data_IF_965690582338
#
_entry.id   IF_965690582338
#
_cell.length_a   1.000
_cell.length_b   1.000
_cell.length_c   1.000
_cell.angle_alpha   90.00
_cell.angle_beta   90.00
_cell.angle_gamma   90.00
#
_symmetry.space_group_name_H-M   'P 1'
#
loop_
_entity.id
_entity.type
_entity.pdbx_description
1 polymer ?
#
# COMPACT_ATOMS: atom_id res chain seq x y z
N UNK A 1 -4.01 -1.78 -36.44
CA UNK A 1 -3.94 -1.64 -38.43
C UNK A 1 -4.30 -3.30 -38.54
N UNK A 2 -4.58 -4.45 -37.92
CA UNK A 2 -4.58 -5.69 -37.98
C UNK A 2 -5.67 -6.12 -39.17
N UNK A 3 -6.77 -5.39 -38.58
CA UNK A 3 -8.20 -5.79 -39.04
C UNK A 3 -8.49 -6.32 -40.12
N UNK A 4 -7.75 -4.86 -41.17
CA UNK A 4 -8.28 -4.42 -42.66
C UNK A 4 -7.64 -5.71 -43.89
N UNK A 5 -6.71 -6.29 -43.27
CA UNK A 5 -5.51 -7.42 -44.35
C UNK A 5 -6.68 -8.55 -44.70
N UNK A 6 -7.38 -8.73 -43.46
CA UNK A 6 -8.03 -10.51 -43.82
C UNK A 6 -9.29 -10.82 -44.92
N UNK A 7 -9.55 -9.33 -44.96
CA UNK A 7 -11.35 -9.04 -46.20
C UNK A 7 -10.33 -9.69 -47.53
N UNK A 8 -8.95 -9.49 -47.22
CA UNK A 8 -8.37 -9.40 -49.18
C UNK A 8 -8.52 -11.59 -49.21
N UNK A 9 -8.16 -12.05 -48.53
CA UNK A 9 -7.71 -13.29 -49.13
C UNK A 9 -7.70 -14.29 -48.13
N UNK A 10 -9.30 -14.35 -47.12
CA UNK A 10 -8.82 -15.92 -46.77
C UNK A 10 -10.55 -15.93 -46.90
N UNK A 11 -10.56 -17.20 -47.84
CA UNK A 11 -11.96 -17.69 -48.02
C UNK A 11 -13.14 -18.49 -46.64
N UNK A 12 -14.38 -17.84 -46.65
CA UNK A 12 -15.00 -17.71 -45.84
C UNK A 12 -15.04 -18.98 -44.45
N UNK A 13 -14.71 -20.12 -45.10
CA UNK A 13 -14.50 -21.32 -43.73
C UNK A 13 -13.39 -21.23 -42.76
N UNK A 14 -12.03 -20.35 -42.99
CA UNK A 14 -11.01 -20.42 -42.30
C UNK A 14 -10.22 -18.94 -41.76
N UNK A 15 -11.66 -18.05 -41.66
CA UNK A 15 -11.35 -17.00 -41.70
C UNK A 15 -11.50 -16.96 -39.32
N UNK A 16 -12.10 -17.89 -39.06
CA UNK A 16 -11.80 -18.08 -37.40
C UNK A 16 -11.23 -18.57 -36.61
N UNK A 17 -10.91 -19.63 -37.73
CA UNK A 17 -9.09 -20.23 -37.00
C UNK A 17 -8.29 -19.59 -37.28
N UNK A 18 -7.73 -18.71 -38.41
CA UNK A 18 -6.56 -17.57 -38.60
C UNK A 18 -6.68 -16.44 -37.75
N UNK A 19 -7.98 -16.30 -37.32
CA UNK A 19 -7.90 -15.08 -36.16
C UNK A 19 -7.63 -15.86 -34.83
N UNK A 20 -8.03 -17.02 -34.43
CA UNK A 20 -7.90 -17.07 -33.76
C UNK A 20 -5.95 -17.54 -33.01
N UNK A 21 -5.29 -18.19 -34.49
CA UNK A 21 -4.17 -18.47 -34.56
C UNK A 21 -3.32 -16.93 -34.61
N UNK A 22 -3.80 -15.84 -34.80
CA UNK A 22 -3.12 -14.26 -34.96
C UNK A 22 -3.46 -14.01 -33.57
N UNK A 23 -4.20 -14.35 -32.67
CA UNK A 23 -4.56 -14.02 -31.56
C UNK A 23 -3.67 -14.84 -30.59
N UNK A 24 -3.35 -16.16 -30.82
CA UNK A 24 -2.68 -16.46 -30.12
C UNK A 24 -1.04 -16.25 -30.10
N UNK A 25 -0.80 -16.06 -31.32
CA UNK A 25 0.90 -15.57 -31.68
C UNK A 25 0.86 -14.31 -30.99
N UNK A 26 0.06 -13.42 -31.13
CA UNK A 26 0.07 -11.82 -31.03
C UNK A 26 -0.03 -12.49 -29.53
N UNK A 27 -0.62 -12.71 -28.72
CA UNK A 27 -0.72 -13.10 -27.20
C UNK A 27 0.92 -13.72 -27.11
N UNK A 28 1.71 -14.67 -27.34
CA UNK A 28 2.97 -14.91 -27.18
C UNK A 28 4.26 -14.33 -27.71
N UNK A 29 3.95 -13.46 -28.75
CA UNK A 29 4.75 -12.27 -29.12
C UNK A 29 4.71 -11.60 -28.30
N UNK A 30 3.54 -10.64 -27.08
CA UNK A 30 3.21 -9.36 -26.13
C UNK A 30 3.81 -10.54 -25.01
N UNK A 31 3.93 -11.27 -24.68
CA UNK A 31 4.05 -11.87 -23.87
C UNK A 31 6.16 -12.43 -23.88
N UNK A 32 6.62 -12.29 -24.94
CA UNK A 32 8.10 -13.26 -24.81
C UNK A 32 8.63 -11.29 -25.31
N UNK A 33 8.43 -10.84 -26.21
CA UNK A 33 9.01 -9.72 -27.07
C UNK A 33 8.72 -8.15 -26.53
N UNK A 34 7.65 -7.53 -25.85
CA UNK A 34 7.13 -6.68 -25.54
C UNK A 34 7.39 -6.71 -23.92
N UNK A 35 7.64 -8.00 -23.45
CA UNK A 35 7.14 -8.06 -21.93
C UNK A 35 8.87 -7.49 -21.26
N UNK A 36 9.62 -8.07 -22.00
CA UNK A 36 11.34 -7.40 -21.23
C UNK A 36 11.19 -5.98 -21.52
N UNK A 37 11.09 -5.56 -22.27
CA UNK A 37 11.18 -3.53 -22.12
C UNK A 37 10.34 -3.50 -21.16
N UNK A 38 9.53 -4.09 -21.04
CA UNK A 38 8.41 -3.30 -20.41
C UNK A 38 8.90 -3.80 -18.47
N UNK A 39 9.48 -4.97 -18.66
CA UNK A 39 9.75 -5.04 -17.23
C UNK A 39 11.25 -4.49 -16.69
N UNK A 40 11.35 -3.98 -17.77
CA UNK A 40 13.24 -3.38 -18.13
C UNK A 40 12.95 -1.98 -17.32
N UNK A 41 11.69 -1.22 -17.88
CA UNK A 41 11.08 -0.40 -17.60
C UNK A 41 10.70 -0.17 -16.21
N UNK A 42 9.71 -0.88 -15.99
CA UNK A 42 9.42 -0.91 -14.25
C UNK A 42 10.46 -0.62 -13.49
N UNK A 43 11.74 -1.74 -13.79
CA UNK A 43 12.79 -1.59 -13.34
C UNK A 43 13.71 -0.63 -12.97
N UNK A 44 13.39 0.59 -13.92
CA UNK A 44 14.16 1.57 -14.19
C UNK A 44 13.49 2.56 -13.08
N UNK A 45 12.52 2.57 -12.99
CA UNK A 45 11.58 3.49 -11.92
C UNK A 45 11.60 3.02 -10.70
N UNK A 46 11.91 1.72 -10.33
CA UNK A 46 12.39 1.69 -9.00
C UNK A 46 13.83 1.77 -8.91
N UNK A 47 15.04 1.56 -9.41
CA UNK A 47 15.99 2.12 -9.87
C UNK A 47 16.26 3.84 -9.83
N UNK A 48 14.92 4.78 -10.58
CA UNK A 48 14.98 6.22 -10.40
C UNK A 48 14.85 6.47 -9.18
N UNK A 49 14.44 5.98 -8.16
CA UNK A 49 14.20 6.38 -6.78
C UNK A 49 14.96 5.33 -5.75
N UNK A 50 16.15 4.82 -6.36
CA UNK A 50 17.08 4.00 -5.39
C UNK A 50 16.82 2.93 -4.36
N UNK A 51 15.92 2.13 -5.40
CA UNK A 51 15.64 0.90 -5.15
C UNK A 51 16.26 0.01 -6.36
N UNK A 52 16.74 -0.61 -6.06
CA UNK A 52 17.74 -2.05 -6.41
C UNK A 52 17.17 -3.51 -6.71
N UNK A 53 16.14 -3.68 -6.89
CA UNK A 53 15.26 -4.84 -7.24
C UNK A 53 15.57 -5.81 -8.29
N UNK A 54 16.14 -6.80 -8.06
CA UNK A 54 16.75 -8.26 -8.44
C UNK A 54 16.01 -8.10 -9.91
N UNK A 55 16.36 -8.50 -11.15
CA UNK A 55 15.67 -8.83 -12.50
C UNK A 55 14.81 -9.96 -12.54
N UNK A 56 13.65 -9.10 -13.40
CA UNK A 56 12.25 -10.22 -13.48
C UNK A 56 11.64 -9.75 -14.74
N UNK A 57 10.98 -11.10 -15.44
CA UNK A 57 10.45 -10.95 -16.61
C UNK A 57 9.21 -11.28 -16.69
N UNK A 58 8.71 -11.95 -15.73
CA UNK A 58 6.76 -11.87 -15.80
C UNK A 58 6.30 -11.48 -14.66
N UNK A 59 5.34 -11.44 -14.20
CA UNK A 59 4.80 -11.18 -13.26
C UNK A 59 4.46 -12.16 -12.04
N UNK A 60 5.17 -13.14 -12.03
CA UNK A 60 5.09 -14.10 -10.69
C UNK A 60 6.72 -13.65 -10.14
N UNK A 61 7.37 -13.66 -11.36
CA UNK A 61 9.07 -13.19 -10.95
C UNK A 61 8.71 -11.54 -10.35
N UNK A 62 8.20 -10.70 -10.71
CA UNK A 62 7.61 -9.56 -10.21
C UNK A 62 7.44 -9.08 -9.03
N UNK A 63 6.10 -9.87 -8.78
CA UNK A 63 5.68 -9.98 -7.35
C UNK A 63 7.07 -10.63 -6.32
N UNK A 64 7.30 -11.91 -6.66
CA UNK A 64 8.25 -11.96 -6.07
C UNK A 64 9.60 -11.43 -5.84
N UNK A 65 10.18 -11.04 -6.58
CA UNK A 65 11.53 -10.02 -6.33
C UNK A 65 10.77 -8.39 -5.16
N UNK A 66 9.01 -7.95 -5.73
CA UNK A 66 9.35 -6.96 -4.73
C UNK A 66 9.20 -7.40 -3.54
N UNK A 67 8.41 -9.05 -3.26
CA UNK A 67 8.22 -9.14 -1.83
C UNK A 67 9.45 -9.40 -1.09
N UNK A 68 10.46 -9.93 -1.65
CA UNK A 68 11.53 -10.09 -1.21
C UNK A 68 12.52 -8.53 -0.88
N UNK A 69 12.46 -8.11 -1.53
CA UNK A 69 13.04 -6.72 -1.41
C UNK A 69 12.26 -6.09 0.05
N UNK A 70 11.16 -6.24 0.02
CA UNK A 70 9.97 -5.59 0.87
C UNK A 70 10.66 -6.76 2.68
N UNK A 71 10.60 -8.15 2.30
CA UNK A 71 10.97 -8.84 3.50
C UNK A 71 12.53 -8.81 3.85
N UNK A 72 13.25 -8.35 2.96
CA UNK A 72 14.79 -7.75 3.36
C UNK A 72 14.70 -6.43 4.38
N UNK A 73 14.33 -5.37 3.58
CA UNK A 73 13.81 -4.33 4.15
C UNK A 73 13.28 -4.18 5.82
N UNK A 74 11.97 -5.14 5.87
CA UNK A 74 11.42 -5.54 6.97
C UNK A 74 12.85 -6.03 8.02
N UNK A 75 13.22 -7.54 7.39
CA UNK A 75 14.40 -8.10 8.41
C UNK A 75 15.42 -7.53 8.62
N UNK A 76 15.58 -6.17 8.39
CA UNK A 76 16.71 -5.19 8.26
C UNK A 76 16.44 -3.90 9.39
N UNK A 77 15.03 -3.71 9.71
CA UNK A 77 14.37 -3.00 10.75
C UNK A 77 15.70 -3.49 12.07
N UNK A 78 15.81 -2.36 12.81
CA UNK A 78 17.07 -2.32 13.76
C UNK A 78 18.14 -2.56 13.67
N UNK A 79 18.69 -2.50 12.39
CA UNK A 79 19.92 -2.67 11.95
C UNK A 79 20.40 -1.42 11.15
N UNK A 80 19.53 -1.14 10.50
CA UNK A 80 19.47 0.61 9.99
C UNK A 80 19.04 1.43 10.80
N UNK A 81 19.15 2.38 10.68
CA UNK A 81 18.77 3.62 11.59
C UNK A 81 17.49 4.04 11.14
N UNK A 82 16.63 4.27 12.14
CA UNK A 82 15.40 4.49 11.74
C UNK A 82 15.13 5.81 10.83
N UNK A 83 15.49 6.52 10.26
CA UNK A 83 15.56 7.85 9.35
C UNK A 83 15.02 7.21 7.94
N UNK A 84 16.67 5.90 8.26
CA UNK A 84 17.28 5.01 6.71
C UNK A 84 16.12 4.21 6.31
N UNK A 85 15.10 3.28 7.13
CA UNK A 85 14.99 2.77 7.13
C UNK A 85 12.60 3.30 6.52
N UNK A 86 12.90 4.32 6.90
CA UNK A 86 11.38 5.24 6.89
C UNK A 86 12.13 5.99 5.63
N UNK A 87 13.19 6.65 4.80
CA UNK A 87 13.21 6.69 4.04
C UNK A 87 12.70 5.84 2.41
N UNK A 88 13.71 4.68 2.98
CA UNK A 88 13.44 3.52 1.70
C UNK A 88 11.98 3.18 1.43
N UNK A 89 11.37 3.01 2.75
CA UNK A 89 9.99 3.09 2.90
C UNK A 89 8.99 4.30 1.79
N UNK A 90 9.33 5.42 2.42
CA UNK A 90 8.83 6.46 1.33
C UNK A 90 9.29 6.29 -0.22
N UNK A 91 10.65 5.99 -0.16
CA UNK A 91 10.87 6.23 -1.51
C UNK A 91 10.27 4.94 -2.80
N UNK A 92 9.73 4.22 -1.78
CA UNK A 92 9.00 2.79 -2.59
C UNK A 92 7.90 2.71 -2.44
N UNK A 93 7.23 3.38 -1.83
CA UNK A 93 5.65 3.87 -1.62
C UNK A 93 5.46 5.00 -2.56
N UNK A 94 5.39 6.23 -2.07
CA UNK A 94 4.69 6.98 -2.32
C UNK A 94 5.64 7.57 -3.49
N UNK A 95 7.21 7.82 -3.70
CA UNK A 95 8.10 7.89 -4.78
C UNK A 95 7.74 7.09 -6.09
N UNK A 96 7.59 5.77 -6.10
CA UNK A 96 7.87 4.84 -6.80
C UNK A 96 6.27 4.27 -6.85
N UNK A 97 6.13 3.25 -6.57
CA UNK A 97 4.88 2.40 -5.78
C UNK A 97 3.32 3.45 -6.52
N UNK A 98 3.18 3.86 -5.64
CA UNK A 98 1.74 4.88 -5.91
C UNK A 98 1.45 5.83 -7.12
N UNK A 99 3.27 6.85 -6.42
CA UNK A 99 3.25 7.88 -8.30
C UNK A 99 3.29 7.38 -8.96
N UNK A 100 4.12 5.93 -9.51
CA UNK A 100 3.78 5.54 -10.73
C UNK A 100 4.07 4.28 -11.23
N UNK A 101 4.13 3.48 -10.70
CA UNK A 101 4.01 2.07 -10.79
C UNK A 101 2.46 1.83 -10.86
N UNK A 102 1.75 1.89 -9.69
CA UNK A 102 0.37 1.32 -9.74
C UNK A 102 -0.46 2.09 -10.52
N UNK A 103 -0.53 3.60 -10.93
CA UNK A 103 -1.23 4.28 -12.11
C UNK A 103 -1.00 4.09 -13.21
N UNK A 104 0.28 3.67 -13.91
CA UNK A 104 0.40 3.85 -15.04
C UNK A 104 1.02 2.29 -15.74
N UNK A 105 1.91 1.73 -14.77
CA UNK A 105 1.96 0.22 -15.65
C UNK A 105 0.95 -0.88 -14.51
N UNK A 106 0.42 -1.14 -13.68
CA UNK A 106 -0.56 -2.04 -13.08
C UNK A 106 -1.80 -2.23 -14.20
N UNK A 107 -2.15 -0.95 -14.65
CA UNK A 107 -3.61 -0.93 -15.27
C UNK A 107 -3.31 -1.95 -16.50
N UNK A 108 -2.06 -1.29 -17.34
CA UNK A 108 -1.50 -2.08 -18.37
C UNK A 108 -1.06 -3.47 -18.76
N UNK A 109 -0.51 -3.92 -17.35
CA UNK A 109 -0.26 -5.45 -16.55
C UNK A 109 -1.18 -6.14 -17.14
N UNK A 110 -2.03 -5.57 -16.18
CA UNK A 110 -3.46 -6.03 -16.19
C UNK A 110 -4.41 -6.66 -17.20
N UNK A 111 -4.35 -5.12 -18.18
CA UNK A 111 -5.35 -5.06 -19.37
C UNK A 111 -4.36 -5.94 -20.75
N UNK A 112 -3.26 -6.16 -20.48
CA UNK A 112 -2.05 -6.92 -21.29
C UNK A 112 -2.16 -8.35 -20.65
N UNK A 113 -3.26 -8.61 -19.52
CA UNK A 113 -3.00 -10.30 -18.89
C UNK A 113 -1.20 -10.94 -18.10
N UNK A 114 -0.64 -9.97 -18.21
CA UNK A 114 0.86 -9.87 -17.80
C UNK A 114 0.73 -9.84 -16.31
N UNK A 115 -0.44 -9.31 -15.56
CA UNK A 115 -0.02 -9.40 -14.01
C UNK A 115 -1.96 -9.24 -13.89
N UNK A 116 -2.08 -10.46 -12.71
CA UNK A 116 -3.35 -10.19 -12.09
C UNK A 116 -4.15 -9.28 -11.36
N UNK A 117 -4.96 -9.54 -11.31
CA UNK A 117 -5.94 -8.47 -9.37
C UNK A 117 -5.19 -8.69 -8.52
N UNK A 118 -5.13 -10.82 -7.80
CA UNK A 118 -4.51 -11.06 -7.13
C UNK A 118 -3.02 -10.73 -6.63
N UNK A 119 -2.17 -10.79 -7.70
CA UNK A 119 -0.97 -10.59 -7.76
C UNK A 119 0.00 -9.04 -7.49
N UNK A 120 -1.20 -8.41 -7.88
CA UNK A 120 -1.03 -6.26 -7.58
C UNK A 120 -1.68 -6.69 -5.86
N UNK A 121 -2.97 -7.18 -5.57
CA UNK A 121 -3.19 -7.31 -4.15
C UNK A 121 -2.11 -8.19 -3.65
N UNK A 122 -1.18 -8.97 -3.46
CA UNK A 122 -0.56 -9.54 -3.06
C UNK A 122 1.14 -8.25 -2.54
N UNK A 123 1.27 -7.75 -3.26
CA UNK A 123 1.91 -6.72 -3.04
C UNK A 123 1.69 -6.24 -2.44
N UNK A 124 0.78 -4.84 -2.77
CA UNK A 124 0.13 -4.31 -1.64
C UNK A 124 0.53 -5.05 0.14
N UNK A 125 -0.34 -6.09 0.15
CA UNK A 125 -0.30 -6.27 1.39
C UNK A 125 0.88 -6.81 2.11
N UNK A 126 1.38 -6.97 1.22
CA UNK A 126 3.46 -6.54 1.92
C UNK A 126 3.68 -5.39 1.99
N UNK A 127 3.28 -4.09 1.01
CA UNK A 127 3.47 -2.87 1.75
C UNK A 127 2.96 -2.80 2.99
N UNK A 128 1.39 -3.42 3.42
CA UNK A 128 0.98 -3.11 4.30
C UNK A 128 1.64 -3.69 5.81
N UNK A 129 1.95 -4.99 5.41
CA UNK A 129 3.04 -5.61 6.17
C UNK A 129 4.22 -5.03 6.76
N UNK A 130 4.86 -4.41 5.60
CA UNK A 130 6.34 -3.42 6.24
C UNK A 130 5.73 -2.27 6.65
N UNK A 131 4.78 -1.24 6.36
CA UNK A 131 4.40 -0.45 7.13
C UNK A 131 3.90 -0.76 8.25
N UNK A 132 2.79 -1.84 8.95
CA UNK A 132 3.04 -2.17 10.07
C UNK A 132 4.16 -2.56 10.77
N UNK A 133 5.10 -3.24 10.56
CA UNK A 133 6.58 -3.34 11.35
C UNK A 133 7.40 -1.96 11.05
N UNK A 134 7.20 -0.77 10.53
CA UNK A 134 7.99 0.28 10.31
C UNK A 134 7.08 1.49 11.28
N UNK A 135 6.14 1.16 11.81
CA UNK A 135 5.31 1.75 12.58
C UNK A 135 4.17 0.80 13.39
N UNK A 136 5.22 0.59 14.03
CA UNK A 136 3.66 -0.70 14.73
C UNK A 136 3.19 0.50 16.04
N UNK A 137 1.89 -0.04 15.81
CA UNK A 137 1.27 1.07 16.24
C UNK A 137 0.82 1.22 18.04
N UNK A 138 1.34 2.36 18.67
CA UNK A 138 1.70 3.03 19.94
C UNK A 138 0.13 3.21 19.86
N UNK A 139 -0.67 2.37 20.19
CA UNK A 139 -2.01 2.11 20.65
C UNK A 139 -2.03 2.56 22.10
N UNK A 140 -0.71 1.83 22.74
CA UNK A 140 -0.50 1.85 24.02
C UNK A 140 -0.45 3.62 24.48
N UNK A 141 0.51 4.04 23.72
CA UNK A 141 0.51 5.60 24.18
C UNK A 141 -0.61 6.45 24.40
N UNK A 142 -1.57 6.02 23.39
CA UNK A 142 -3.31 6.86 23.99
C UNK A 142 -3.67 6.26 24.74
N UNK A 143 -3.10 5.11 25.33
CA UNK A 143 -3.79 4.72 26.72
C UNK A 143 -3.35 5.09 27.89
N UNK A 144 -1.86 5.53 27.61
CA UNK A 144 -1.25 6.11 28.72
C UNK A 144 -1.67 7.36 28.69
N UNK A 145 -2.15 8.82 27.82
CA UNK A 145 -2.57 9.49 27.46
C UNK A 145 -3.47 9.87 28.44
N UNK A 146 -4.49 8.86 27.79
CA UNK A 146 -6.24 8.95 28.58
C UNK A 146 -5.89 8.53 30.62
N UNK A 147 -5.08 7.81 30.81
CA UNK A 147 -4.77 7.92 31.93
C UNK A 147 -4.10 8.39 32.91
N UNK A 148 -3.39 9.36 32.37
CA UNK A 148 -2.70 10.78 32.76
C UNK A 148 -4.08 12.08 32.51
N UNK A 149 -4.87 11.65 31.89
CA UNK A 149 -5.86 12.66 31.80
C UNK A 149 -7.06 11.97 32.97
N UNK A 150 -7.04 11.60 33.47
CA UNK A 150 -8.44 10.40 33.92
C UNK A 150 -7.71 11.07 35.70
N UNK A 151 -6.54 10.83 36.30
CA UNK A 151 -5.40 11.01 37.25
C UNK A 151 -6.03 12.48 37.58
N UNK A 152 -6.24 13.52 36.74
CA UNK A 152 -6.04 14.54 36.94
C UNK A 152 -6.90 15.12 36.71
N UNK A 153 -8.39 14.79 35.84
CA UNK A 153 -9.42 15.22 35.94
C UNK A 153 -10.95 14.88 37.35
N UNK A 154 -10.36 13.18 37.36
CA UNK A 154 -11.01 13.09 38.15
C UNK A 154 -11.01 13.75 39.94
N UNK A 155 -9.95 13.75 40.25
CA UNK A 155 -9.74 14.05 41.31
C UNK A 155 -10.37 15.89 41.02
N UNK A 156 -9.91 16.39 40.00
CA UNK A 156 -10.98 17.82 40.03
C UNK A 156 -12.05 17.94 40.14
N UNK A 157 -12.69 16.96 39.44
CA UNK A 157 -14.38 16.81 39.32
C UNK A 157 -14.60 16.52 40.48
N UNK A 158 -14.15 15.76 41.51
CA UNK A 158 -14.44 15.34 42.90
C UNK A 158 -14.50 16.42 43.87
N UNK A 159 -13.20 17.26 43.46
CA UNK A 159 -13.36 18.24 44.38
C UNK A 159 -14.36 19.40 44.53
N UNK A 160 -14.58 19.67 43.03
CA UNK A 160 -15.67 20.85 42.65
C UNK A 160 -16.97 20.22 43.32
N UNK A 161 -17.10 19.18 42.78
CA UNK A 161 -18.61 18.62 43.48
C UNK A 161 -18.47 18.63 45.17
N UNK A 162 -16.99 18.24 45.45
CA UNK A 162 -17.44 18.63 47.55
C UNK A 162 -17.82 19.38 47.74
N UNK A 163 -16.86 21.02 47.00
CA UNK A 163 -17.20 22.18 47.57
C UNK A 163 -18.48 22.80 47.07
N UNK A 164 -19.67 22.00 46.37
CA UNK A 164 -20.71 22.67 46.36
C UNK A 164 -21.95 22.16 47.20
N UNK A 165 -21.24 21.13 48.40
CA UNK A 165 -22.19 20.39 49.36
C UNK A 165 -22.05 21.28 50.21
N UNK A 166 -21.71 22.44 50.39
CA UNK A 166 -21.91 23.04 51.86
C UNK A 166 -23.51 24.02 51.85
N UNK A 167 -23.96 23.24 52.83
CA UNK A 167 -25.20 24.43 52.86
C UNK A 167 -25.15 25.11 53.41
N UNK A 168 -25.69 26.33 53.29
CA UNK A 168 -26.05 27.72 53.88
C UNK A 168 -26.46 27.01 55.14
N UNK A 169 -26.13 27.27 56.34
CA UNK A 169 -26.93 27.37 57.76
C UNK A 169 -27.63 28.21 57.38
N UNK A 170 -28.89 28.38 57.71
CA UNK A 170 -30.45 29.14 57.74
C UNK A 170 -30.06 29.81 59.37
N UNK A 171 -29.87 31.02 59.48
CA UNK A 171 -29.83 31.24 61.11
C UNK A 171 -31.38 31.86 61.60
N UNK A 172 -31.83 30.89 62.01
CA UNK A 172 -33.16 31.56 62.70
C UNK A 172 -32.80 32.28 63.89
N UNK A 173 -32.67 33.35 63.96
CA UNK A 173 -33.31 33.67 65.30
C UNK A 173 -34.25 34.58 64.73
N UNK A 174 -35.89 34.07 65.82
CA UNK A 174 -36.24 33.79 67.06
C UNK A 174 -36.33 35.78 67.66
N UNK A 175 -37.27 36.11 67.67
CA UNK A 175 -37.99 36.77 68.02
C UNK A 175 -37.97 37.33 69.60
N UNK A 176 -37.47 38.54 69.81
CA UNK A 176 -37.50 39.36 71.49
C UNK A 176 -37.39 40.31 71.15
N UNK A 177 -38.96 40.94 72.00
CA UNK A 177 -39.54 42.06 72.23
C UNK A 177 -38.80 43.61 71.61
#
# INVERSE_FOLDING_TARGET
IGPKLVDVYADKSNKAYVLKEIDSLFTQWNYNSVGENVWSSIRDEFKANGINLKEFNYGDEFVKTVKLFIDDEIKNLGVKSDEASEKTFVNFTDSTWFATVKPMWVPYLIEGGLLTAKQKDEVEMSIEEWKIELYPSKWWLYVVIWLGVVIILFPAVLIFIRRRKKPKEEHKDIISE
#
